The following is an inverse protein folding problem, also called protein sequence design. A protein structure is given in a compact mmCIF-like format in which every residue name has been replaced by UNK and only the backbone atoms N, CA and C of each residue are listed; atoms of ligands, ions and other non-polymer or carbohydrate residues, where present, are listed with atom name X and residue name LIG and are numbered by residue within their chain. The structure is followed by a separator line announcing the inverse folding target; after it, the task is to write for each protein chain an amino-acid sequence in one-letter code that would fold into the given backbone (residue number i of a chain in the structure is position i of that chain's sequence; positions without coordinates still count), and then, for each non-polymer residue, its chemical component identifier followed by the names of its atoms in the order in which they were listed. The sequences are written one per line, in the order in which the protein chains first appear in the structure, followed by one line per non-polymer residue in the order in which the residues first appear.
data_IF_209802669811
#
_entry.id   IF_209802669811
#
_cell.length_a   1.000
_cell.length_b   1.000
_cell.length_c   1.000
_cell.angle_alpha   90.00
_cell.angle_beta   90.00
_cell.angle_gamma   90.00
#
_symmetry.space_group_name_H-M   'P 1'
#
loop_
_entity.id
_entity.type
_entity.pdbx_description
1 polymer ?
#
# COMPACT_ATOMS: atom_id res chain seq x y z
N UNK A 1 52.89 4.03 -26.39
CA UNK A 1 52.16 3.34 -24.57
C UNK A 1 51.88 4.61 -23.90
N UNK A 2 50.05 4.71 -24.34
CA UNK A 2 49.31 5.23 -23.31
C UNK A 2 48.06 4.64 -23.56
N UNK A 3 47.26 3.68 -22.86
CA UNK A 3 46.71 2.94 -22.37
C UNK A 3 45.32 4.04 -22.40
N UNK A 4 44.17 3.95 -22.56
CA UNK A 4 42.90 5.03 -22.03
C UNK A 4 41.89 3.75 -22.68
N UNK A 5 41.38 2.89 -21.02
CA UNK A 5 40.31 2.13 -21.57
C UNK A 5 39.18 3.75 -20.71
N UNK A 6 38.60 3.56 -21.10
CA UNK A 6 37.25 3.65 -20.27
C UNK A 6 35.60 3.66 -21.15
N UNK A 7 35.57 2.00 -21.34
CA UNK A 7 34.17 2.08 -21.81
C UNK A 7 33.40 1.81 -20.47
N UNK A 8 32.56 3.38 -20.26
CA UNK A 8 31.44 2.96 -19.15
C UNK A 8 30.15 2.46 -19.99
N UNK A 9 29.92 1.74 -19.75
CA UNK A 9 28.88 0.55 -19.76
C UNK A 9 27.35 0.83 -19.05
N UNK A 10 27.06 2.05 -19.44
CA UNK A 10 25.80 2.40 -18.55
C UNK A 10 24.93 1.04 -18.68
N UNK A 11 24.88 0.28 -18.06
CA UNK A 11 23.31 -1.32 -18.68
C UNK A 11 22.60 -0.55 -17.82
N UNK A 12 21.43 0.16 -18.70
CA UNK A 12 20.50 0.26 -18.46
C UNK A 12 19.38 -0.41 -18.18
N UNK A 13 19.48 -1.44 -16.65
CA UNK A 13 18.69 -2.22 -16.36
C UNK A 13 16.83 -2.05 -16.43
N UNK A 14 16.24 -2.18 -17.78
CA UNK A 14 14.96 -2.18 -17.82
C UNK A 14 14.07 -2.98 -16.87
N UNK A 15 14.18 -2.01 -15.59
CA UNK A 15 13.33 -3.17 -14.99
C UNK A 15 11.91 -3.08 -15.05
N UNK A 16 11.85 -4.21 -15.80
CA UNK A 16 10.17 -4.64 -15.75
C UNK A 16 9.09 -4.34 -15.14
N UNK A 17 8.84 -2.86 -16.40
CA UNK A 17 7.11 -1.93 -15.43
C UNK A 17 6.27 -2.80 -15.47
N UNK A 18 5.97 -3.94 -16.37
CA UNK A 18 4.94 -4.69 -16.74
C UNK A 18 4.43 -5.43 -15.08
N UNK A 19 5.59 -5.54 -14.63
CA UNK A 19 4.94 -6.61 -13.57
C UNK A 19 4.69 -5.59 -12.20
N UNK A 20 4.84 -3.84 -11.84
CA UNK A 20 5.11 -3.08 -11.52
C UNK A 20 2.82 -3.04 -11.83
N UNK A 21 2.64 -3.19 -12.53
CA UNK A 21 1.39 -2.75 -13.03
C UNK A 21 0.49 -4.24 -12.70
N UNK A 22 1.19 -5.28 -13.41
CA UNK A 22 0.83 -6.64 -12.58
C UNK A 22 -0.16 -6.45 -10.96
N UNK A 23 0.61 -5.95 -10.48
CA UNK A 23 0.93 -5.80 -9.02
C UNK A 23 -0.15 -4.74 -8.83
N UNK A 24 -0.46 -3.60 -9.15
CA UNK A 24 -0.52 -2.60 -8.92
C UNK A 24 -2.16 -2.84 -9.46
N UNK A 25 -2.54 -3.79 -10.14
CA UNK A 25 -4.24 -4.05 -10.70
C UNK A 25 -4.56 -4.48 -10.25
N UNK A 26 -3.92 -6.34 -9.49
CA UNK A 26 -3.79 -7.14 -8.60
C UNK A 26 -4.46 -6.87 -7.51
N UNK A 27 -3.81 -5.66 -6.75
CA UNK A 27 -3.83 -5.19 -5.17
C UNK A 27 -5.08 -3.93 -5.77
N UNK A 28 -5.31 -3.30 -7.16
CA UNK A 28 -6.54 -2.55 -6.84
C UNK A 28 -7.92 -4.05 -7.21
N UNK A 29 -7.66 -4.72 -7.91
CA UNK A 29 -8.39 -5.92 -7.46
C UNK A 29 -8.94 -6.70 -6.24
N UNK A 30 -8.12 -6.77 -5.05
CA UNK A 30 -8.11 -6.95 -3.71
C UNK A 30 -8.90 -6.07 -3.12
N UNK A 31 -8.27 -4.39 -3.35
CA UNK A 31 -9.02 -3.52 -3.09
C UNK A 31 -10.20 -3.33 -2.47
N UNK A 32 -11.25 -4.17 -3.28
CA UNK A 32 -12.40 -4.11 -3.11
C UNK A 32 -12.91 -5.19 -1.98
N UNK A 33 -12.45 -6.51 -1.60
CA UNK A 33 -12.96 -7.12 -0.56
C UNK A 33 -12.26 -7.26 0.68
N UNK A 34 -10.37 -7.39 0.77
CA UNK A 34 -9.90 -7.60 1.69
C UNK A 34 -8.90 -6.82 2.43
N UNK A 35 -8.77 -5.58 2.07
CA UNK A 35 -8.25 -4.47 2.72
C UNK A 35 -8.24 -4.71 4.20
N UNK A 36 -9.10 -4.93 4.67
CA UNK A 36 -9.23 -5.03 6.38
C UNK A 36 -8.59 -5.56 6.90
N UNK A 37 -7.56 -6.79 6.23
CA UNK A 37 -6.54 -7.86 6.63
C UNK A 37 -5.91 -8.21 6.17
N UNK A 38 -5.71 -6.97 5.35
CA UNK A 38 -4.10 -7.28 4.73
C UNK A 38 -3.55 -5.88 4.98
N UNK A 39 -2.99 -6.28 6.39
CA UNK A 39 -2.00 -4.94 6.88
C UNK A 39 -0.65 -4.58 6.22
N UNK A 40 0.11 -5.60 5.75
CA UNK A 40 1.46 -4.88 4.60
C UNK A 40 0.62 -4.32 3.28
N UNK A 41 -0.19 -4.92 2.66
CA UNK A 41 -0.96 -3.91 1.67
C UNK A 41 -1.19 -2.62 2.01
N UNK A 42 -1.69 -2.17 3.16
CA UNK A 42 -2.21 -1.34 3.44
C UNK A 42 -1.10 -0.17 4.24
N UNK A 43 -0.02 -0.27 4.46
CA UNK A 43 1.33 -0.28 4.90
C UNK A 43 1.88 0.21 3.56
N UNK A 44 2.00 -0.97 2.53
CA UNK A 44 2.66 0.23 1.37
C UNK A 44 2.07 0.94 1.50
N UNK A 45 0.55 1.04 0.72
CA UNK A 45 0.01 2.08 0.23
C UNK A 45 -0.23 3.43 1.25
N UNK A 46 0.18 3.29 2.21
CA UNK A 46 -0.25 4.71 3.17
C UNK A 46 1.40 5.13 3.11
N UNK A 47 2.55 4.65 2.87
CA UNK A 47 3.94 5.06 3.02
C UNK A 47 3.84 5.77 1.69
N UNK A 48 3.55 5.12 0.37
CA UNK A 48 3.32 5.98 -0.81
C UNK A 48 1.96 7.04 -0.37
N UNK A 49 1.13 6.93 0.11
CA UNK A 49 0.15 8.68 0.22
C UNK A 49 0.76 9.44 0.88
N UNK A 50 1.84 9.14 2.19
CA UNK A 50 2.56 10.23 2.77
C UNK A 50 3.46 11.01 2.09
N UNK A 51 3.43 10.32 1.08
CA UNK A 51 4.64 11.48 0.28
C UNK A 51 3.90 11.82 -1.10
N UNK A 52 2.64 12.20 -0.90
CA UNK A 52 1.87 13.05 -1.85
C UNK A 52 1.35 13.75 -1.53
N UNK A 53 0.75 15.05 -2.01
CA UNK A 53 -0.03 16.27 -2.17
C UNK A 53 -2.15 15.21 -1.58
N UNK A 54 -2.92 15.55 -1.04
CA UNK A 54 -4.26 15.27 -0.70
C UNK A 54 -4.80 14.70 -2.39
N UNK A 55 -4.88 15.49 -3.22
CA UNK A 55 -4.97 15.31 -4.63
C UNK A 55 -4.53 14.37 -5.18
N UNK A 56 -2.97 14.58 -5.28
CA UNK A 56 -2.34 13.40 -5.87
C UNK A 56 -2.50 11.63 -5.08
N UNK A 57 -3.27 11.53 -3.68
CA UNK A 57 -3.78 10.47 -3.25
C UNK A 57 -4.98 9.65 -4.22
N UNK A 58 -5.61 10.75 -4.67
CA UNK A 58 -6.88 10.50 -5.85
C UNK A 58 -6.64 10.07 -7.49
N UNK A 59 -4.91 10.35 -7.58
CA UNK A 59 -5.13 9.92 -8.70
C UNK A 59 -4.39 8.73 -9.02
N UNK A 60 -3.79 8.11 -7.88
CA UNK A 60 -3.15 6.78 -7.88
C UNK A 60 -4.24 5.77 -8.08
N UNK A 61 -3.80 4.80 -9.07
CA UNK A 61 -4.80 3.42 -9.05
C UNK A 61 -5.67 2.86 -7.47
N UNK A 62 -4.99 3.22 -6.13
CA UNK A 62 -5.44 3.25 -5.41
C UNK A 62 -6.59 3.71 -4.40
N UNK A 63 -6.05 5.22 -5.48
CA UNK A 63 -7.24 6.01 -5.15
C UNK A 63 -8.68 6.60 -5.47
N UNK A 64 -8.49 6.35 -7.05
CA UNK A 64 -9.16 5.83 -7.91
C UNK A 64 -10.21 4.62 -7.53
N UNK A 65 -9.72 3.85 -6.71
CA UNK A 65 -10.25 2.68 -6.65
C UNK A 65 -11.24 3.07 -5.65
N UNK A 66 -10.65 3.40 -4.87
CA UNK A 66 -11.41 4.12 -2.99
C UNK A 66 -12.48 5.05 -2.93
N UNK A 67 -12.43 5.89 -4.71
CA UNK A 67 -13.23 6.92 -4.65
C UNK A 67 -14.55 6.50 -5.31
N UNK A 68 -14.06 5.08 -5.98
CA UNK A 68 -15.55 4.45 -6.25
C UNK A 68 -16.25 3.43 -5.44
N UNK A 69 -15.61 3.44 -4.11
CA UNK A 69 -16.25 2.56 -2.94
C UNK A 69 -17.09 2.92 -2.08
N UNK A 70 -18.15 2.13 -1.46
CA UNK A 70 -18.82 2.58 -0.28
C UNK A 70 -18.40 3.80 0.00
N UNK A 71 -19.03 4.81 0.47
CA UNK A 71 -18.87 5.53 1.83
C UNK A 71 -17.99 5.35 3.03
N UNK A 72 -18.56 3.89 3.46
CA UNK A 72 -18.30 3.48 4.55
C UNK A 72 -17.00 2.85 4.50
N UNK A 73 -16.77 2.41 3.21
CA UNK A 73 -15.14 1.50 3.06
C UNK A 73 -14.12 2.77 2.62
N UNK A 74 -14.51 4.29 2.28
CA UNK A 74 -14.06 5.42 1.89
C UNK A 74 -13.16 5.61 3.29
N UNK A 75 -14.30 6.26 3.76
CA UNK A 75 -14.30 6.74 5.41
C UNK A 75 -13.17 5.93 6.40
N UNK A 76 -13.25 3.99 6.39
CA UNK A 76 -12.57 3.33 7.42
C UNK A 76 -11.14 3.23 6.63
N UNK A 77 -11.13 3.20 5.43
CA UNK A 77 -9.24 3.42 4.57
C UNK A 77 -9.13 4.61 5.25
N UNK A 78 -10.14 5.94 5.00
CA UNK A 78 -9.25 7.12 5.48
C UNK A 78 -9.13 7.09 6.54
N UNK A 79 -9.93 7.21 7.57
CA UNK A 79 -9.15 6.70 9.14
C UNK A 79 -7.88 5.93 9.64
N UNK A 80 -8.30 5.10 8.99
CA UNK A 80 -7.03 3.81 8.88
C UNK A 80 -5.47 4.85 7.90
N UNK A 81 -5.81 5.65 7.38
CA UNK A 81 -4.72 6.44 6.81
C UNK A 81 -4.37 7.15 7.99
N UNK A 82 -5.31 7.88 8.74
CA UNK A 82 -4.84 8.77 9.99
C UNK A 82 -4.09 8.07 10.62
N UNK A 83 -4.75 6.99 11.33
CA UNK A 83 -4.26 6.31 12.51
C UNK A 83 -2.63 5.87 11.89
N UNK A 84 -2.55 5.49 10.87
CA UNK A 84 -0.77 5.35 10.15
C UNK A 84 -0.07 6.11 10.59
N UNK A 85 -0.67 7.63 10.52
CA UNK A 85 0.27 8.92 10.66
C UNK A 85 0.02 9.00 11.66
N UNK A 86 -0.96 9.01 12.76
CA UNK A 86 -0.65 9.57 13.80
C UNK A 86 0.41 8.47 14.94
N UNK A 87 0.25 7.15 14.60
CA UNK A 87 0.90 6.14 15.19
C UNK A 87 1.91 6.01 14.71
N UNK A 88 2.37 6.05 13.83
CA UNK A 88 4.01 5.23 12.86
C UNK A 88 3.16 4.38 12.60
N UNK A 89 4.07 3.27 11.81
CA UNK A 89 4.25 2.24 11.07
C UNK A 89 4.17 1.06 11.95
N UNK A 90 5.33 0.78 13.20
CA UNK A 90 5.32 -0.34 13.69
C UNK A 90 4.57 -0.84 14.99
N UNK A 91 3.55 0.95 15.33
CA UNK A 91 2.73 0.90 16.38
C UNK A 91 1.25 0.41 15.62
N UNK A 92 1.15 0.77 14.58
CA UNK A 92 -0.35 0.84 13.47
C UNK A 92 -0.57 -0.85 13.21
N UNK A 93 0.87 -1.13 12.99
CA UNK A 93 0.79 -2.77 12.44
C UNK A 93 0.38 -3.30 14.01
N UNK A 94 1.40 -3.11 15.07
CA UNK A 94 1.09 -4.06 16.67
C UNK A 94 -0.55 -3.57 16.08
N UNK A 95 -0.73 -2.72 16.10
CA UNK A 95 -2.87 -2.63 16.94
C UNK A 95 -3.56 -3.16 15.78
N UNK A 96 -3.29 -3.03 14.54
CA UNK A 96 -4.20 -4.07 13.19
C UNK A 96 -3.99 -5.65 14.21
N UNK A 97 -3.04 -6.12 14.28
CA UNK A 97 -2.90 -7.33 14.15
C UNK A 97 -3.63 -7.73 15.52
N UNK A 98 -3.05 -6.71 16.87
CA UNK A 98 -3.80 -7.01 18.18
C UNK A 98 -5.44 -7.25 17.87
N UNK A 99 -6.04 -6.62 16.97
CA UNK A 99 -7.52 -6.46 16.54
C UNK A 99 -7.71 -7.72 15.82
N UNK A 100 -7.19 -7.99 14.92
CA UNK A 100 -7.57 -8.99 13.97
C UNK A 100 -7.23 -10.43 14.88
N UNK A 101 -6.02 -10.35 16.17
CA UNK A 101 -6.22 -11.80 16.73
C UNK A 101 -7.40 -11.86 17.60
N UNK A 102 -7.66 -10.78 18.26
CA UNK A 102 -9.10 -10.71 18.91
C UNK A 102 -10.30 -10.75 18.20
N UNK A 103 -10.95 -10.42 16.84
CA UNK A 103 -11.27 -11.45 16.17
C UNK A 103 -11.84 -12.79 15.97
N UNK A 104 -10.73 -13.08 16.11
CA UNK A 104 -10.22 -14.57 15.14
C UNK A 104 -10.56 -15.19 16.73
N UNK A 105 -10.17 -14.66 18.24
CA UNK A 105 -11.17 -15.38 19.45
C UNK A 105 -12.22 -15.31 19.82
N UNK A 106 -12.83 -14.37 19.10
CA UNK A 106 -14.14 -14.09 20.00
C UNK A 106 -15.58 -14.85 18.71
N UNK A 107 -14.17 -14.86 17.39
CA UNK A 107 -15.47 -16.25 16.30
C UNK A 107 -15.21 -18.05 16.86
N UNK A 108 -14.10 -18.23 17.36
CA UNK A 108 -13.81 -19.38 18.05
C UNK A 108 -14.37 -19.48 19.11
N UNK A 109 -15.20 -18.83 19.99
CA UNK A 109 -16.29 -19.19 20.74
C UNK A 109 -17.54 -18.77 20.85
N UNK A 110 -17.75 -18.97 19.73
CA UNK A 110 -19.30 -19.14 19.02
C UNK A 110 -19.53 -20.75 18.50
#
# INVERSE_FOLDING_TARGET
MNDTDDETGEERVGGNLNKVDDVVEKVANKLADEMEDDIPSLVKIFEKWKRLSVEAKFTTPEGLMLAKASNDRFMKIFKLYGLFNFLGEAAFIQRLEGIKANKIKAAAQK
#
